data_IF_995886013150
#
_entry.id   IF_995886013150
#
_cell.length_a   1.000
_cell.length_b   1.000
_cell.length_c   1.000
_cell.angle_alpha   90.00
_cell.angle_beta   90.00
_cell.angle_gamma   90.00
#
_symmetry.space_group_name_H-M   'P 1'
#
loop_
_entity.id
_entity.type
_entity.pdbx_description
1 polymer ?
#
# COMPACT_ATOMS: atom_id res chain seq x y z
N UNK A 1 29.56 -28.57 -14.90
CA UNK A 1 28.29 -28.81 -15.69
C UNK A 1 27.38 -28.20 -14.20
N UNK A 2 27.20 -27.41 -14.07
CA UNK A 2 25.53 -27.18 -13.51
C UNK A 2 24.28 -27.01 -14.25
N UNK A 3 23.80 -28.29 -14.23
CA UNK A 3 22.30 -28.06 -15.01
C UNK A 3 21.60 -27.08 -13.84
N UNK A 4 20.89 -26.32 -14.64
CA UNK A 4 19.59 -25.18 -13.67
C UNK A 4 18.74 -26.63 -13.25
N UNK A 5 18.89 -26.61 -11.98
CA UNK A 5 17.70 -27.19 -11.03
C UNK A 5 16.88 -26.60 -10.57
N UNK A 6 15.69 -26.40 -11.71
CA UNK A 6 14.85 -25.49 -11.41
C UNK A 6 13.81 -26.14 -11.02
N UNK A 7 12.79 -26.10 -9.87
CA UNK A 7 11.65 -26.51 -9.65
C UNK A 7 10.34 -26.03 -8.96
N UNK A 8 9.11 -26.44 -8.90
CA UNK A 8 8.02 -26.10 -8.34
C UNK A 8 7.86 -25.09 -7.55
N UNK A 9 9.57 -25.08 -6.76
CA UNK A 9 9.67 -24.47 -5.58
C UNK A 9 10.49 -22.86 -5.71
N UNK A 10 11.33 -23.02 -7.05
CA UNK A 10 11.90 -21.82 -7.52
C UNK A 10 11.38 -20.70 -7.57
N UNK A 11 12.40 -19.94 -6.89
CA UNK A 11 12.04 -18.39 -6.91
C UNK A 11 13.10 -17.35 -7.82
N UNK A 12 12.54 -16.19 -8.31
CA UNK A 12 13.01 -15.11 -8.78
C UNK A 12 14.03 -14.33 -7.71
N UNK A 13 14.84 -13.68 -7.12
CA UNK A 13 15.36 -13.10 -6.14
C UNK A 13 16.20 -11.84 -7.10
N UNK A 14 15.93 -10.70 -6.89
CA UNK A 14 16.98 -9.70 -7.02
C UNK A 14 17.90 -8.71 -5.35
N UNK A 15 18.87 -9.68 -5.67
CA UNK A 15 19.88 -9.34 -4.52
C UNK A 15 19.93 -7.62 -4.80
N UNK A 16 21.24 -7.17 -3.98
CA UNK A 16 21.84 -6.24 -4.02
C UNK A 16 22.96 -6.41 -4.69
N UNK A 17 22.86 -5.02 -5.67
CA UNK A 17 24.58 -4.89 -6.26
C UNK A 17 26.02 -4.95 -5.26
N UNK A 18 26.60 -6.13 -5.71
CA UNK A 18 27.75 -6.26 -5.24
C UNK A 18 28.91 -6.14 -5.88
N UNK A 19 30.37 -5.73 -5.93
CA UNK A 19 31.10 -5.93 -6.62
C UNK A 19 32.06 -6.97 -6.74
N UNK A 20 31.71 -7.69 -5.08
CA UNK A 20 32.83 -8.89 -4.66
C UNK A 20 31.32 -9.61 -4.21
N UNK A 21 31.67 -11.21 -4.36
CA UNK A 21 30.88 -12.50 -4.19
C UNK A 21 30.70 -12.09 -2.27
N UNK A 22 29.21 -11.61 -1.71
CA UNK A 22 28.53 -11.53 -0.78
C UNK A 22 27.84 -12.68 -0.49
N UNK A 23 27.63 -13.75 0.79
CA UNK A 23 27.22 -14.83 1.51
C UNK A 23 26.31 -14.03 2.11
N UNK A 24 24.76 -14.21 1.83
CA UNK A 24 24.01 -13.76 2.43
C UNK A 24 23.38 -14.89 3.37
N UNK A 25 22.74 -14.66 5.13
CA UNK A 25 22.14 -15.42 5.88
C UNK A 25 20.80 -15.12 5.64
N UNK A 26 19.96 -15.84 5.75
CA UNK A 26 18.66 -15.62 6.06
C UNK A 26 18.14 -15.97 7.25
N UNK A 27 17.14 -14.89 7.98
CA UNK A 27 16.92 -14.46 9.27
C UNK A 27 15.66 -14.40 9.21
N UNK A 28 14.48 -14.80 10.05
CA UNK A 28 13.31 -14.26 10.27
C UNK A 28 12.89 -13.54 11.36
N UNK A 29 12.67 -12.60 11.02
CA UNK A 29 12.38 -11.41 11.82
C UNK A 29 10.91 -11.17 12.37
N UNK A 30 10.62 -10.87 13.93
CA UNK A 30 9.02 -10.34 13.68
C UNK A 30 8.23 -9.12 13.07
N UNK A 31 7.40 -9.08 12.20
CA UNK A 31 7.32 -7.61 12.07
C UNK A 31 6.97 -6.77 12.88
N UNK A 32 7.58 -5.42 12.08
CA UNK A 32 7.40 -4.50 13.17
C UNK A 32 6.44 -3.81 13.47
N UNK A 33 5.25 -4.36 12.59
CA UNK A 33 3.43 -3.87 12.72
C UNK A 33 2.63 -4.20 13.41
N UNK A 34 3.11 -5.80 13.83
CA UNK A 34 2.21 -6.89 15.07
C UNK A 34 3.13 -7.38 16.19
N UNK A 35 4.58 -7.68 15.35
CA UNK A 35 5.16 -8.45 16.62
C UNK A 35 4.79 -9.99 16.99
N UNK A 36 4.18 -10.11 15.81
CA UNK A 36 2.87 -11.78 15.88
C UNK A 36 3.60 -12.55 14.94
N UNK A 37 3.67 -11.50 13.35
CA UNK A 37 4.00 -12.74 12.15
C UNK A 37 5.46 -12.40 12.18
N UNK A 38 6.02 -12.85 11.49
CA UNK A 38 7.54 -12.96 10.76
C UNK A 38 7.58 -13.50 9.21
N UNK A 39 8.69 -12.57 9.10
CA UNK A 39 9.22 -12.42 7.60
C UNK A 39 10.74 -12.53 7.49
N UNK A 40 10.79 -13.36 6.55
CA UNK A 40 12.24 -13.46 5.91
C UNK A 40 12.99 -12.34 5.63
N UNK A 41 14.39 -12.28 6.35
CA UNK A 41 15.43 -10.85 5.44
C UNK A 41 16.32 -11.55 5.09
N UNK A 42 17.31 -10.69 4.42
CA UNK A 42 18.80 -11.46 4.39
C UNK A 42 19.53 -10.52 5.18
N UNK A 43 20.67 -11.22 5.76
CA UNK A 43 21.65 -10.68 6.10
C UNK A 43 22.89 -10.77 5.93
N UNK A 44 23.47 -9.85 5.53
CA UNK A 44 24.95 -9.46 4.95
C UNK A 44 25.65 -9.21 6.12
N UNK A 45 26.96 -9.22 6.33
CA UNK A 45 28.38 -8.89 7.31
C UNK A 45 27.30 -7.47 8.29
N UNK A 46 26.85 -6.47 7.53
CA UNK A 46 26.76 -4.96 8.00
C UNK A 46 25.28 -4.64 8.17
N UNK A 47 25.02 -5.37 6.73
CA UNK A 47 23.24 -5.00 6.57
C UNK A 47 22.19 -5.69 6.76
N UNK A 48 21.19 -5.56 7.40
CA UNK A 48 19.86 -6.37 6.82
C UNK A 48 18.73 -5.90 5.67
N UNK A 49 18.48 -6.92 5.12
CA UNK A 49 17.25 -6.34 4.35
C UNK A 49 16.26 -7.30 3.97
N UNK A 50 14.84 -6.44 4.14
CA UNK A 50 13.85 -7.36 4.16
C UNK A 50 13.67 -7.95 2.84
N UNK A 51 13.18 -9.20 2.14
CA UNK A 51 12.40 -9.57 1.31
C UNK A 51 11.39 -9.48 0.61
N UNK A 52 10.85 -8.17 0.21
CA UNK A 52 9.31 -8.25 -0.55
C UNK A 52 9.07 -8.86 -1.55
N UNK A 53 7.99 -9.60 -1.44
CA UNK A 53 7.57 -10.09 -2.83
C UNK A 53 6.29 -9.49 -3.56
N UNK A 54 7.04 -9.41 -5.06
CA UNK A 54 6.67 -8.70 -5.79
C UNK A 54 5.67 -9.51 -6.36
N UNK A 55 4.28 -9.01 -6.18
CA UNK A 55 3.41 -10.62 -6.78
C UNK A 55 2.49 -10.04 -8.13
N UNK A 56 1.66 -10.40 -9.25
CA UNK A 56 1.70 -9.79 -10.43
C UNK A 56 -0.14 -9.56 -9.95
N UNK A 57 -0.48 -9.73 -8.50
CA UNK A 57 -1.89 -9.25 -7.92
C UNK A 57 -2.12 -7.85 -7.57
N UNK A 58 -2.67 -6.99 -9.13
CA UNK A 58 -2.90 -5.99 -8.31
C UNK A 58 -4.08 -6.19 -7.54
N UNK A 59 -4.20 -5.32 -6.18
CA UNK A 59 -5.42 -5.52 -5.29
C UNK A 59 -6.10 -4.78 -5.96
N UNK A 60 -6.15 -3.71 -6.37
CA UNK A 60 -7.43 -3.01 -6.75
C UNK A 60 -8.19 -3.05 -8.21
N UNK A 61 -6.95 -3.99 -9.00
CA UNK A 61 -8.12 -5.03 -10.42
C UNK A 61 -9.40 -6.27 -9.63
N UNK A 62 -10.16 -5.85 -9.93
CA UNK A 62 -10.61 -6.87 -9.75
C UNK A 62 -10.55 -7.95 -9.91
N UNK A 63 -10.48 -9.43 -9.37
CA UNK A 63 -10.10 -10.80 -9.86
C UNK A 63 -10.51 -10.93 -10.90
N UNK A 64 -11.59 -10.92 -11.29
CA UNK A 64 -12.52 -11.14 -12.40
C UNK A 64 -11.93 -10.47 -13.44
N UNK A 65 -11.16 -9.67 -13.35
CA UNK A 65 -10.60 -9.04 -13.87
C UNK A 65 -8.91 -9.12 -14.50
N UNK A 66 -8.53 -10.11 -14.17
CA UNK A 66 -7.37 -10.39 -13.83
C UNK A 66 -7.05 -11.61 -14.98
N UNK A 67 -5.81 -11.57 -15.98
CA UNK A 67 -5.49 -12.82 -16.97
C UNK A 67 -5.12 -13.67 -15.88
N UNK A 68 -6.01 -15.06 -15.79
CA UNK A 68 -5.53 -16.24 -15.69
C UNK A 68 -5.62 -17.62 -16.39
N UNK A 69 -4.53 -18.34 -16.04
CA UNK A 69 -4.29 -19.94 -16.55
C UNK A 69 -5.86 -19.84 -16.28
N UNK A 70 -6.43 -21.27 -17.52
CA UNK A 70 -7.61 -22.44 -17.17
C UNK A 70 -7.86 -23.06 -15.70
N UNK A 71 -6.85 -23.27 -15.20
CA UNK A 71 -6.26 -23.85 -14.09
C UNK A 71 -6.13 -22.98 -12.43
N UNK A 72 -6.36 -21.51 -13.11
CA UNK A 72 -6.22 -20.10 -11.77
C UNK A 72 -4.98 -19.61 -11.42
N UNK A 73 -3.88 -20.35 -12.09
CA UNK A 73 -2.34 -19.63 -12.09
C UNK A 73 -2.46 -18.51 -13.06
N UNK A 74 -0.86 -17.40 -12.24
CA UNK A 74 -0.88 -16.18 -13.42
C UNK A 74 -0.58 -17.03 -14.70
N UNK A 75 -1.22 -15.86 -15.72
CA UNK A 75 -0.42 -16.12 -17.11
C UNK A 75 0.73 -16.08 -17.52
N UNK A 76 1.76 -15.02 -16.42
CA UNK A 76 3.45 -14.62 -16.72
C UNK A 76 3.99 -16.00 -15.91
N UNK A 77 5.24 -16.25 -16.65
CA UNK A 77 6.35 -17.09 -16.58
C UNK A 77 7.72 -15.68 -16.50
N UNK A 78 9.08 -16.95 -15.69
CA UNK A 78 10.23 -16.40 -16.13
C UNK A 78 11.03 -17.04 -17.11
N UNK A 79 11.46 -16.74 -18.22
CA UNK A 79 12.18 -17.95 -19.21
C UNK A 79 13.51 -17.69 -18.75
N UNK A 80 14.42 -18.40 -18.53
CA UNK A 80 15.89 -18.46 -18.23
C UNK A 80 16.73 -19.19 -19.76
N UNK A 81 17.35 -18.39 -20.09
CA UNK A 81 17.90 -19.18 -21.69
C UNK A 81 19.85 -19.11 -21.20
N UNK A 82 20.28 -20.36 -21.11
CA UNK A 82 22.00 -20.27 -21.56
C UNK A 82 22.15 -20.30 -22.52
N UNK A 83 22.90 -19.38 -22.85
CA UNK A 83 23.34 -18.45 -24.55
C UNK A 83 24.93 -19.61 -24.70
N UNK A 84 25.75 -20.51 -24.08
CA UNK A 84 26.14 -21.07 -24.24
C UNK A 84 26.01 -22.63 -24.31
N UNK A 85 24.78 -23.39 -23.81
CA UNK A 85 24.70 -24.94 -24.14
C UNK A 85 22.73 -24.72 -24.69
N UNK A 86 22.21 -23.79 -24.82
CA UNK A 86 21.07 -23.98 -25.33
C UNK A 86 19.98 -24.35 -24.52
N UNK A 87 20.02 -24.90 -23.66
CA UNK A 87 19.30 -25.10 -22.49
C UNK A 87 18.98 -24.32 -21.61
N UNK A 88 17.96 -24.48 -21.31
CA UNK A 88 16.66 -23.03 -19.92
C UNK A 88 15.83 -24.08 -19.40
N UNK A 89 15.47 -23.18 -18.67
CA UNK A 89 14.03 -23.44 -17.62
C UNK A 89 13.19 -22.23 -17.41
N UNK A 90 12.40 -22.88 -17.47
CA UNK A 90 10.89 -22.08 -17.54
C UNK A 90 10.76 -21.88 -15.59
N UNK A 91 10.21 -20.82 -14.70
CA UNK A 91 9.46 -20.60 -13.72
C UNK A 91 8.18 -20.06 -13.64
N UNK A 92 7.11 -21.11 -13.77
CA UNK A 92 6.12 -20.65 -13.93
C UNK A 92 5.58 -19.84 -13.06
N UNK A 93 6.33 -19.42 -11.52
CA UNK A 93 6.04 -18.17 -10.54
C UNK A 93 6.19 -17.13 -11.46
N UNK A 94 5.44 -15.73 -11.69
CA UNK A 94 5.56 -14.40 -11.52
C UNK A 94 6.33 -14.11 -10.61
N UNK A 95 6.64 -14.80 -9.56
CA UNK A 95 6.55 -13.70 -8.07
C UNK A 95 7.91 -13.37 -8.43
N UNK A 96 8.51 -11.76 -7.90
CA UNK A 96 9.86 -11.62 -7.92
C UNK A 96 10.09 -11.04 -6.26
N UNK A 97 10.93 -11.73 -5.96
CA UNK A 97 11.23 -11.28 -4.53
C UNK A 97 12.56 -10.30 -4.84
N UNK A 98 12.04 -9.11 -3.77
CA UNK A 98 13.10 -8.22 -3.84
C UNK A 98 13.61 -7.50 -2.80
N UNK A 99 15.01 -7.63 -2.64
CA UNK A 99 15.79 -7.38 -1.17
C UNK A 99 15.63 -6.28 -0.96
N UNK A 100 15.17 -5.08 -0.26
CA UNK A 100 15.25 -4.06 -0.07
C UNK A 100 16.37 -3.55 1.61
N UNK A 101 16.95 -2.63 1.60
CA UNK A 101 17.86 -2.27 2.65
C UNK A 101 16.73 -1.82 4.02
N UNK A 102 16.95 -2.65 5.23
CA UNK A 102 16.00 -2.89 5.86
C UNK A 102 16.55 -1.93 7.34
N UNK A 103 16.04 -1.23 8.09
CA UNK A 103 16.51 -0.56 9.07
C UNK A 103 16.29 -1.04 10.74
N UNK A 104 16.68 -1.57 11.56
CA UNK A 104 16.31 -2.61 12.61
C UNK A 104 16.02 -1.58 13.60
N UNK A 105 16.47 -0.55 13.62
CA UNK A 105 15.53 0.57 14.28
C UNK A 105 13.83 0.80 14.01
N UNK A 106 13.59 0.28 12.87
CA UNK A 106 11.83 -0.02 13.10
C UNK A 106 11.11 -1.43 14.19
N UNK A 107 12.00 -2.08 14.15
CA UNK A 107 11.52 -3.26 14.41
C UNK A 107 11.84 -2.99 16.58
N UNK A 108 12.82 -2.19 16.66
CA UNK A 108 13.24 -1.74 17.86
C UNK A 108 11.87 -0.80 18.74
N UNK A 109 11.53 -0.17 17.73
CA UNK A 109 10.83 1.09 18.16
C UNK A 109 9.16 0.11 18.30
N UNK A 110 9.05 -0.50 17.39
CA UNK A 110 7.99 -1.21 18.21
C UNK A 110 7.61 -2.14 18.90
N UNK A 111 8.98 -2.40 19.36
CA UNK A 111 9.01 -3.59 20.70
C UNK A 111 8.92 -2.24 21.99
N UNK A 112 9.75 -1.60 21.26
CA UNK A 112 10.14 -0.82 23.06
C UNK A 112 8.91 0.35 23.34
N UNK A 113 8.30 0.60 22.31
CA UNK A 113 7.08 1.42 22.78
C UNK A 113 5.87 0.53 23.18
N UNK A 114 5.63 -0.74 23.01
CA UNK A 114 4.74 -1.68 23.83
C UNK A 114 5.10 -2.41 25.27
N UNK A 115 6.92 -2.11 25.62
CA UNK A 115 7.30 -2.46 26.71
C UNK A 115 8.11 -1.58 27.56
N UNK A 116 7.41 -0.84 28.46
CA UNK A 116 7.84 0.08 29.16
C UNK A 116 8.64 0.17 29.81
N UNK A 117 10.04 -1.70 29.96
CA UNK A 117 11.17 -1.62 30.39
C UNK A 117 12.22 -1.36 29.73
N UNK A 118 11.81 -1.05 28.75
CA UNK A 118 13.42 -0.42 27.77
C UNK A 118 13.29 0.93 27.80
N UNK A 119 12.36 2.16 28.69
CA UNK A 119 12.34 3.05 28.94
C UNK A 119 12.52 4.09 30.52
N UNK A 120 13.06 2.85 31.44
CA UNK A 120 13.21 2.88 32.58
C UNK A 120 14.89 3.40 33.29
N UNK A 121 15.60 2.58 32.40
CA UNK A 121 16.76 2.70 32.57
C UNK A 121 18.03 2.70 31.54
N UNK A 122 18.98 3.37 31.30
CA UNK A 122 20.20 2.95 30.79
C UNK A 122 20.88 1.41 31.28
N UNK A 123 20.61 0.89 29.77
CA UNK A 123 21.18 -0.50 29.71
C UNK A 123 22.02 -0.71 28.83
N UNK A 124 22.46 -1.90 28.62
CA UNK A 124 23.65 -2.19 27.67
C UNK A 124 23.15 -2.49 26.09
N UNK A 125 23.63 -2.81 24.86
CA UNK A 125 23.02 -3.51 23.65
C UNK A 125 23.13 -4.45 24.04
N UNK A 126 24.09 -5.38 24.69
CA UNK A 126 23.66 -6.47 25.19
C UNK A 126 22.44 -6.82 26.00
N UNK A 127 21.95 -6.25 27.49
CA UNK A 127 20.47 -6.28 28.20
C UNK A 127 19.33 -5.78 27.61
N UNK A 128 19.55 -5.19 26.24
CA UNK A 128 18.61 -4.80 25.06
C UNK A 128 18.38 -6.20 24.48
N UNK A 129 19.63 -6.87 24.52
CA UNK A 129 19.02 -8.22 23.27
C UNK A 129 18.40 -9.35 24.53
N UNK A 130 19.10 -9.82 25.79
CA UNK A 130 18.46 -10.45 26.86
C UNK A 130 17.14 -9.91 27.13
N UNK A 131 16.71 -8.71 27.42
CA UNK A 131 15.06 -8.61 27.45
C UNK A 131 14.29 -8.57 26.05
N UNK A 132 14.91 -8.05 25.05
CA UNK A 132 13.98 -8.53 23.90
C UNK A 132 14.37 -10.33 23.94
N UNK A 133 14.92 -10.94 24.19
CA UNK A 133 14.72 -12.78 23.85
C UNK A 133 13.51 -13.26 24.98
N UNK A 134 13.67 -12.59 26.25
CA UNK A 134 12.92 -12.49 27.25
C UNK A 134 11.62 -12.67 27.00
N UNK A 135 11.26 -11.57 26.11
CA UNK A 135 9.89 -10.74 25.42
C UNK A 135 9.33 -12.11 24.51
N UNK A 136 10.30 -12.82 23.31
CA UNK A 136 9.83 -13.80 22.74
C UNK A 136 10.34 -14.83 23.24
N UNK A 137 10.28 -15.31 24.57
CA UNK A 137 10.88 -16.96 24.76
C UNK A 137 9.83 -17.61 25.09
N UNK A 138 8.66 -17.14 25.23
CA UNK A 138 7.27 -17.53 25.46
C UNK A 138 6.98 -18.92 24.48
N UNK A 139 7.68 -18.38 23.02
CA UNK A 139 6.94 -18.45 21.71
C UNK A 139 8.21 -19.56 20.81
N UNK A 140 9.03 -19.74 21.65
CA UNK A 140 10.39 -20.48 21.36
C UNK A 140 10.89 -19.93 19.77
N UNK A 141 11.32 -18.38 19.58
CA UNK A 141 11.04 -17.22 18.86
C UNK A 141 12.02 -16.57 18.85
N UNK A 142 12.64 -16.93 20.45
CA UNK A 142 13.92 -15.76 20.53
C UNK A 142 14.82 -15.94 19.77
N UNK A 143 15.35 -16.81 19.18
CA UNK A 143 16.25 -17.36 17.86
C UNK A 143 17.15 -16.00 17.41
N UNK A 144 16.59 -15.24 16.68
CA UNK A 144 16.89 -14.31 16.02
C UNK A 144 17.44 -13.16 16.69
N UNK A 145 17.05 -13.06 17.62
CA UNK A 145 17.79 -11.77 18.43
C UNK A 145 19.68 -12.16 18.64
N UNK A 146 19.86 -12.77 18.45
CA UNK A 146 21.45 -13.79 18.67
C UNK A 146 22.00 -13.58 17.41
N UNK A 147 20.93 -14.18 16.48
CA UNK A 147 21.57 -13.84 14.53
C UNK A 147 21.40 -12.73 13.98
N UNK A 148 21.26 -11.50 15.21
CA UNK A 148 21.61 -10.56 14.39
C UNK A 148 22.70 -9.97 14.82
N UNK A 149 23.74 -9.24 14.47
CA UNK A 149 25.23 -8.54 14.66
C UNK A 149 24.63 -7.76 15.84
N UNK A 150 25.93 -7.58 17.00
CA UNK A 150 25.64 -6.59 17.80
C UNK A 150 25.62 -5.34 17.55
N UNK A 151 26.44 -4.85 16.32
CA UNK A 151 27.13 -3.26 15.63
C UNK A 151 25.57 -3.14 15.30
N UNK A 152 24.65 -3.94 14.97
CA UNK A 152 23.16 -3.67 13.65
C UNK A 152 22.35 -2.64 15.31
N UNK A 153 22.39 -3.49 16.40
CA UNK A 153 21.46 -2.99 17.61
C UNK A 153 21.73 -1.98 18.01
N UNK A 154 23.30 -1.36 18.11
CA UNK A 154 24.05 -0.12 18.77
C UNK A 154 23.75 0.90 17.88
N UNK A 155 23.94 0.98 15.98
CA UNK A 155 23.68 1.53 15.28
C UNK A 155 22.09 2.19 15.40
N UNK A 156 21.06 1.16 15.48
CA UNK A 156 19.46 1.23 15.65
C UNK A 156 19.28 2.16 16.84
N UNK A 157 19.87 1.71 17.93
CA UNK A 157 19.37 2.28 19.49
C UNK A 157 20.06 3.71 18.94
N UNK A 158 21.04 3.96 18.51
CA UNK A 158 21.93 5.09 18.92
C UNK A 158 20.53 6.42 18.29
N UNK A 159 20.06 5.70 16.82
CA UNK A 159 18.69 7.07 16.19
C UNK A 159 17.77 6.68 17.44
N UNK A 160 17.08 6.01 18.37
CA UNK A 160 16.43 5.72 18.86
C UNK A 160 15.77 6.00 20.42
N UNK A 161 17.34 5.66 21.01
CA UNK A 161 17.36 5.53 22.61
C UNK A 161 18.17 7.23 22.66
N UNK A 162 17.88 7.62 24.28
CA UNK A 162 19.07 8.68 24.89
C UNK A 162 20.56 7.43 25.01
N UNK A 163 21.67 8.13 25.16
CA UNK A 163 22.87 7.56 24.91
C UNK A 163 23.31 8.17 25.84
N UNK A 164 24.14 7.34 27.22
CA UNK A 164 25.65 8.07 27.50
C UNK A 164 26.71 6.82 27.89
N UNK A 165 28.09 7.50 27.93
CA UNK A 165 29.04 6.65 27.46
C UNK A 165 29.61 6.54 28.61
N UNK A 166 29.64 5.66 29.60
CA UNK A 166 30.49 4.95 30.93
C UNK A 166 31.67 4.02 30.76
N UNK A 167 32.85 4.76 31.11
CA UNK A 167 34.03 3.64 31.35
C UNK A 167 34.34 3.26 29.38
N UNK A 168 33.65 3.82 28.62
CA UNK A 168 34.18 2.79 27.19
C UNK A 168 33.15 2.57 26.95
N UNK A 169 32.07 2.01 27.56
CA UNK A 169 30.58 1.00 27.17
C UNK A 169 29.33 2.71 27.25
N UNK A 170 28.64 2.45 26.02
CA UNK A 170 27.50 2.60 25.46
C UNK A 170 26.12 2.38 26.20
N UNK A 171 25.50 3.00 26.95
CA UNK A 171 24.54 2.63 27.70
C UNK A 171 23.40 3.27 26.64
N UNK A 172 21.89 2.51 26.50
CA UNK A 172 20.97 3.03 25.79
C UNK A 172 19.55 3.58 26.77
N UNK A 173 18.35 4.49 26.86
CA UNK A 173 17.32 4.19 27.34
C UNK A 173 16.25 5.02 25.95
N UNK A 174 15.22 3.78 25.89
CA UNK A 174 14.57 4.10 24.50
C UNK A 174 14.08 5.47 25.00
N UNK A 175 13.93 6.07 24.17
CA UNK A 175 13.07 7.87 23.85
C UNK A 175 12.32 8.08 22.79
N UNK A 176 10.93 7.95 23.35
CA UNK A 176 9.81 8.23 22.28
C UNK A 176 10.06 9.12 21.34
N UNK A 177 10.22 10.48 22.10
CA UNK A 177 11.21 11.52 21.15
C UNK A 177 11.84 11.33 20.21
N UNK A 178 13.21 10.77 20.23
CA UNK A 178 13.78 10.36 19.37
C UNK A 178 13.64 9.55 18.41
N UNK A 179 12.76 8.58 18.63
CA UNK A 179 11.90 7.66 17.45
C UNK A 179 11.17 8.49 16.43
N UNK A 180 10.12 9.59 17.30
CA UNK A 180 9.55 10.55 16.70
C UNK A 180 10.55 11.13 15.81
N UNK A 181 11.35 11.59 16.03
CA UNK A 181 12.53 12.13 15.22
C UNK A 181 12.96 11.57 14.19
N UNK A 182 13.12 10.41 14.32
CA UNK A 182 13.52 9.40 13.30
C UNK A 182 13.17 9.22 12.44
N UNK A 183 11.24 9.18 12.37
CA UNK A 183 10.15 8.74 11.81
C UNK A 183 10.21 9.95 11.18
N UNK A 184 10.49 10.63 11.94
CA UNK A 184 9.83 12.26 10.85
C UNK A 184 11.33 13.09 9.39
N UNK A 185 12.32 12.74 9.89
CA UNK A 185 13.53 12.40 8.97
C UNK A 185 13.00 11.25 7.62
N UNK A 186 12.37 9.88 7.73
CA UNK A 186 12.26 8.98 7.44
C UNK A 186 10.94 9.92 6.30
N UNK A 187 10.03 10.18 6.63
CA UNK A 187 8.71 10.58 6.09
C UNK A 187 9.27 12.32 5.09
N UNK A 188 10.19 12.59 6.17
CA UNK A 188 10.88 13.64 4.81
C UNK A 188 11.34 14.02 3.93
N UNK A 189 12.48 12.62 4.08
CA UNK A 189 13.19 11.65 3.19
C UNK A 189 11.93 11.71 2.22
N UNK A 190 11.10 10.92 2.39
CA UNK A 190 10.31 10.16 1.27
C UNK A 190 9.56 11.45 0.77
N UNK A 191 8.63 12.17 1.36
CA UNK A 191 7.91 13.09 0.96
C UNK A 191 8.84 14.10 -0.08
N UNK A 192 9.96 14.21 -0.05
CA UNK A 192 10.72 14.87 -1.30
C UNK A 192 11.12 13.88 -2.38
N UNK A 193 11.18 12.43 -2.29
CA UNK A 193 11.55 12.03 -3.22
C UNK A 193 9.81 11.78 -3.41
N UNK A 194 8.87 11.89 -3.54
CA UNK A 194 7.97 11.60 -3.72
C UNK A 194 6.89 13.13 -4.83
N UNK A 195 7.69 14.28 -4.11
CA UNK A 195 7.53 15.50 -5.04
C UNK A 195 8.96 15.42 -6.03
N UNK A 196 10.10 15.13 -6.13
CA UNK A 196 11.31 14.64 -6.98
C UNK A 196 10.68 14.04 -8.08
N UNK A 197 10.84 14.97 -9.51
CA UNK A 197 10.54 13.84 -10.55
C UNK A 197 9.25 13.77 -11.19
N UNK A 198 8.77 12.63 -12.26
CA UNK A 198 7.77 12.08 -12.59
C UNK A 198 7.77 10.82 -12.38
N UNK A 199 7.39 10.35 -11.02
CA UNK A 199 6.95 9.35 -10.28
C UNK A 199 5.74 8.44 -10.29
N UNK A 200 5.53 7.39 -10.45
CA UNK A 200 4.56 6.43 -10.56
C UNK A 200 3.04 7.20 -9.24
N UNK A 201 3.50 7.59 -7.99
CA UNK A 201 3.18 8.13 -7.03
C UNK A 201 2.34 9.26 -7.08
N UNK A 202 3.36 10.58 -7.51
CA UNK A 202 2.83 11.36 -7.84
C UNK A 202 1.92 11.48 -8.81
N UNK A 203 1.99 11.02 -10.21
CA UNK A 203 0.74 11.20 -10.80
C UNK A 203 -0.33 10.40 -10.59
N UNK A 204 -0.16 9.65 -9.23
CA UNK A 204 -1.66 8.95 -8.99
C UNK A 204 -2.67 10.34 -7.66
N UNK A 205 -1.28 10.52 -7.05
CA UNK A 205 -1.38 11.87 -6.09
C UNK A 205 -2.46 12.55 -6.89
N UNK A 206 -1.55 13.09 -8.00
CA UNK A 206 -2.08 14.27 -8.83
C UNK A 206 -3.73 13.94 -9.51
N UNK A 207 -3.50 12.51 -10.09
CA UNK A 207 -4.92 11.97 -10.58
C UNK A 207 -6.28 12.09 -9.26
N UNK A 208 -5.77 11.91 -8.24
CA UNK A 208 -7.00 12.07 -7.02
C UNK A 208 -7.34 13.32 -7.03
N UNK A 209 -6.43 14.47 -6.99
CA UNK A 209 -6.67 15.54 -6.67
C UNK A 209 -7.09 16.35 -7.95
N UNK A 210 -7.19 15.82 -8.75
CA UNK A 210 -7.93 16.55 -10.23
C UNK A 210 -9.18 16.36 -9.79
N UNK A 211 -10.07 17.61 -9.97
CA UNK A 211 -11.22 18.05 -10.62
C UNK A 211 -11.40 17.84 -12.01
N UNK A 212 -12.27 16.75 -12.53
CA UNK A 212 -12.37 16.32 -13.87
C UNK A 212 -13.88 17.41 -13.78
N UNK A 213 -14.57 17.95 -12.88
CA UNK A 213 -15.71 19.02 -13.35
C UNK A 213 -14.97 20.32 -13.77
N UNK A 214 -14.04 20.90 -13.84
CA UNK A 214 -13.67 22.29 -13.93
C UNK A 214 -12.43 22.02 -15.21
N UNK A 215 -12.69 23.52 -15.93
CA UNK A 215 -12.02 23.22 -16.98
C UNK A 215 -10.53 22.84 -16.92
N UNK A 216 -10.09 23.73 -15.84
CA UNK A 216 -8.39 23.88 -15.89
C UNK A 216 -7.76 22.63 -15.00
N UNK A 217 -8.48 22.14 -14.96
CA UNK A 217 -8.01 20.62 -13.66
C UNK A 217 -6.63 21.40 -13.05
N UNK A 218 -6.57 22.53 -12.69
CA UNK A 218 -5.68 23.18 -11.48
C UNK A 218 -6.19 22.51 -10.17
N UNK A 219 -4.76 22.21 -9.75
CA UNK A 219 -4.43 21.75 -8.31
C UNK A 219 -4.01 22.58 -7.55
N UNK A 220 -4.26 23.33 -6.30
CA UNK A 220 -3.82 23.86 -5.72
C UNK A 220 -2.48 23.78 -4.62
N UNK A 221 -1.65 24.24 -5.14
CA UNK A 221 0.02 23.94 -4.93
C UNK A 221 -0.29 23.47 -3.20
N UNK A 222 -0.74 24.25 -2.03
CA UNK A 222 -0.60 23.75 -0.59
C UNK A 222 -1.73 22.52 -0.34
N UNK A 223 -2.53 21.85 -1.17
CA UNK A 223 -3.24 20.74 -1.23
C UNK A 223 -2.30 19.47 -1.81
N UNK A 224 -1.50 19.85 -2.86
CA UNK A 224 -0.89 18.69 -3.29
C UNK A 224 0.41 18.25 -2.22
N UNK A 225 1.33 19.64 -1.98
CA UNK A 225 2.34 19.44 -0.70
C UNK A 225 1.61 18.40 0.59
N UNK A 226 0.15 18.96 0.73
CA UNK A 226 -0.76 18.12 1.82
C UNK A 226 -0.68 17.06 1.69
N UNK A 227 -1.03 16.55 0.30
CA UNK A 227 -1.29 15.17 -0.02
C UNK A 227 -0.25 14.20 -0.23
N UNK A 228 1.04 15.03 -0.87
CA UNK A 228 2.07 14.28 -0.36
C UNK A 228 2.89 14.10 0.61
N UNK A 229 2.88 14.95 1.27
CA UNK A 229 3.16 14.39 2.99
C UNK A 229 2.03 13.53 3.85
N UNK A 230 1.15 13.51 3.35
CA UNK A 230 -0.31 12.62 4.23
C UNK A 230 0.57 11.31 3.43
N UNK A 231 0.38 10.86 1.77
CA UNK A 231 0.98 9.64 1.36
C UNK A 231 2.80 9.59 2.05
N UNK A 232 3.56 9.87 2.73
CA UNK A 232 4.87 9.83 2.89
C UNK A 232 4.76 8.95 4.32
N UNK A 233 3.44 10.04 4.78
CA UNK A 233 3.21 9.47 6.26
C UNK A 233 2.61 8.04 6.92
N UNK A 234 1.60 8.12 5.20
CA UNK A 234 0.83 6.76 5.10
C UNK A 234 2.24 5.68 4.87
N UNK A 235 2.62 5.60 4.03
CA UNK A 235 3.70 5.01 3.78
C UNK A 235 4.56 4.17 4.61
N UNK A 236 5.09 5.14 5.38
CA UNK A 236 6.49 5.35 6.40
C UNK A 236 5.95 4.20 7.84
N UNK A 237 4.49 5.05 8.15
CA UNK A 237 3.83 4.29 8.89
C UNK A 237 3.33 3.01 9.24
N UNK A 238 2.56 2.66 7.98
CA UNK A 238 1.75 1.75 7.77
C UNK A 238 2.17 0.85 7.35
N UNK A 239 3.59 0.55 6.46
CA UNK A 239 4.77 -0.13 6.48
C UNK A 239 5.26 -1.16 7.78
N UNK A 240 5.73 0.00 8.53
CA UNK A 240 6.52 -0.37 9.45
C UNK A 240 6.22 -0.37 11.01
N UNK A 241 5.44 0.41 10.89
CA UNK A 241 4.99 1.01 12.54
C UNK A 241 3.62 0.80 12.91
N UNK A 242 2.98 0.85 13.72
CA UNK A 242 1.36 0.40 14.32
C UNK A 242 0.72 1.59 14.50
N UNK A 243 -1.09 1.36 14.42
CA UNK A 243 -2.00 2.54 14.20
C UNK A 243 -1.36 3.75 15.10
N UNK A 244 -1.34 3.29 16.66
CA UNK A 244 -1.09 3.84 17.59
C UNK A 244 -0.19 5.23 17.69
N UNK A 245 1.47 4.24 17.21
CA UNK A 245 2.31 4.98 17.10
C UNK A 245 2.45 6.33 16.22
N UNK A 246 1.38 5.59 15.36
CA UNK A 246 1.27 6.76 13.65
C UNK A 246 0.72 8.27 14.37
N UNK A 247 -0.77 8.19 15.36
CA UNK A 247 -1.59 8.88 15.95
C UNK A 247 -0.74 9.74 16.88
N UNK A 248 0.09 9.18 17.43
CA UNK A 248 1.38 10.07 18.52
C UNK A 248 1.93 10.94 17.84
N UNK A 249 2.54 9.69 16.82
CA UNK A 249 3.84 10.72 15.84
C UNK A 249 2.82 12.13 15.07
N UNK A 250 1.67 12.04 14.36
CA UNK A 250 0.92 13.17 13.80
C UNK A 250 0.82 13.71 14.96
N UNK A 251 0.35 13.66 16.01
CA UNK A 251 0.32 14.71 17.28
C UNK A 251 1.70 15.50 17.69
N UNK A 252 2.72 14.90 17.62
CA UNK A 252 4.11 15.18 18.34
C UNK A 252 4.31 16.14 17.37
N UNK A 253 4.60 15.75 16.05
CA UNK A 253 5.18 16.52 15.22
C UNK A 253 3.87 18.20 14.32
N UNK A 254 2.69 17.88 14.52
CA UNK A 254 2.00 18.23 14.62
C UNK A 254 1.29 18.99 13.40
N UNK A 255 1.43 17.69 12.76
CA UNK A 255 0.75 17.71 10.70
C UNK A 255 -0.69 17.88 10.87
N UNK A 256 -1.13 19.36 10.07
CA UNK A 256 -2.73 19.38 9.88
C UNK A 256 -2.91 18.69 8.34
N UNK A 257 -4.50 17.78 7.98
CA UNK A 257 -4.34 17.44 7.23
C UNK A 257 -5.71 17.93 7.13
N UNK A 258 -6.26 19.01 7.91
CA UNK A 258 -7.49 19.53 7.87
C UNK A 258 -8.05 20.35 6.72
N UNK A 259 -7.17 21.21 5.81
CA UNK A 259 -7.64 21.56 4.70
C UNK A 259 -7.61 20.78 3.18
N UNK A 260 -6.66 20.01 3.57
CA UNK A 260 -6.63 18.84 2.63
C UNK A 260 -8.19 17.86 2.59
N UNK A 261 -8.43 17.25 3.51
CA UNK A 261 -9.62 16.55 3.89
C UNK A 261 -10.67 17.42 3.78
N UNK A 262 -11.41 18.41 3.86
CA UNK A 262 -11.95 19.68 3.03
C UNK A 262 -11.58 19.58 1.77
N UNK A 263 -10.89 19.60 1.07
CA UNK A 263 -10.93 19.71 -0.38
C UNK A 263 -11.38 18.44 -1.37
N UNK A 264 -10.72 17.33 -0.08
CA UNK A 264 -11.53 15.96 -1.14
C UNK A 264 -12.81 15.82 -0.80
N UNK A 265 -13.06 16.33 0.38
CA UNK A 265 -14.74 16.48 0.21
C UNK A 265 -15.52 17.18 -0.48
N UNK A 266 -15.14 18.02 -1.01
CA UNK A 266 -15.88 19.29 -1.93
C UNK A 266 -15.37 18.49 -3.40
N UNK A 267 -14.24 17.87 -3.54
CA UNK A 267 -14.15 17.07 -4.92
C UNK A 267 -15.10 15.55 -4.85
N UNK A 268 -15.33 14.94 -3.76
CA UNK A 268 -15.58 13.87 -3.67
C UNK A 268 -17.35 14.16 -3.96
N UNK A 269 -18.08 15.15 -3.37
CA UNK A 269 -19.39 15.60 -3.46
C UNK A 269 -19.79 16.48 -5.24
N UNK A 270 -18.94 16.87 -5.73
CA UNK A 270 -18.75 17.12 -7.19
C UNK A 270 -18.78 16.00 -7.87
N UNK A 271 -17.61 15.55 -7.80
CA UNK A 271 -17.72 13.67 -8.67
C UNK A 271 -19.23 12.95 -8.38
N UNK A 272 -19.88 13.20 -7.39
CA UNK A 272 -21.48 12.40 -6.55
C UNK A 272 -21.70 13.35 -7.57
N UNK A 273 -22.13 14.32 -7.53
CA UNK A 273 -23.19 15.37 -7.95
C UNK A 273 -23.21 15.22 -9.59
N UNK A 274 -21.90 15.38 -10.55
CA UNK A 274 -21.92 14.71 -12.14
C UNK A 274 -22.25 13.26 -12.53
N UNK A 275 -22.18 12.16 -11.31
CA UNK A 275 -22.66 10.94 -11.68
C UNK A 275 -24.02 11.46 -11.83
N UNK A 276 -24.60 11.73 -10.71
CA UNK A 276 -26.45 11.89 -10.63
C UNK A 276 -26.74 12.92 -11.93
N UNK A 277 -26.38 13.84 -12.69
CA UNK A 277 -26.35 14.32 -14.17
C UNK A 277 -25.75 13.37 -15.23
N UNK A 278 -25.25 12.91 -14.95
CA UNK A 278 -24.77 11.67 -16.13
C UNK A 278 -25.52 10.73 -16.16
N UNK A 279 -25.96 10.40 -15.16
CA UNK A 279 -27.39 9.25 -14.93
C UNK A 279 -28.27 9.59 -15.45
N UNK A 280 -28.90 10.54 -14.87
CA UNK A 280 -29.71 11.35 -15.30
C UNK A 280 -30.61 11.67 -16.99
N UNK A 281 -29.17 12.63 -17.40
CA UNK A 281 -29.33 12.96 -19.08
C UNK A 281 -29.28 11.60 -19.47
N UNK A 282 -28.60 10.29 -19.09
CA UNK A 282 -28.15 9.10 -19.78
C UNK A 282 -30.03 8.37 -20.00
N UNK A 283 -30.70 8.55 -18.68
CA UNK A 283 -31.76 7.99 -18.60
C UNK A 283 -32.97 8.37 -19.52
N UNK A 284 -32.78 9.73 -19.52
CA UNK A 284 -33.70 11.02 -20.50
C UNK A 284 -33.24 10.53 -22.11
N UNK A 285 -32.17 10.62 -22.41
CA UNK A 285 -31.48 10.43 -23.72
C UNK A 285 -32.07 8.79 -24.46
N UNK A 286 -32.22 7.35 -23.20
CA UNK A 286 -33.00 6.14 -22.88
C UNK A 286 -34.51 6.23 -23.60
N UNK A 287 -34.62 7.03 -22.71
CA UNK A 287 -36.55 7.55 -22.95
C UNK A 287 -37.12 8.41 -24.24
N UNK A 288 -36.03 9.07 -24.85
CA UNK A 288 -36.13 10.01 -26.05
C UNK A 288 -35.84 9.49 -26.86
N UNK A 289 -35.02 8.18 -26.98
CA UNK A 289 -34.08 7.52 -28.31
C UNK A 289 -35.30 5.88 -28.40
N UNK A 290 -35.90 5.57 -26.85
CA UNK A 290 -37.31 4.72 -27.41
C UNK A 290 -38.66 5.91 -27.67
N UNK A 291 -38.55 6.64 -27.53
CA UNK A 291 -39.59 7.90 -28.08
C UNK A 291 -39.29 7.72 -29.41
N UNK A 292 -38.59 7.88 -29.63
CA UNK A 292 -38.30 7.82 -31.77
C UNK A 292 -38.51 6.58 -32.49
N UNK A 293 -37.91 5.98 -31.54
CA UNK A 293 -38.63 4.08 -32.54
C UNK A 293 -39.90 3.83 -32.20
N UNK A 294 -40.81 3.96 -31.44
CA UNK A 294 -42.47 4.23 -31.41
C UNK A 294 -43.10 5.53 -32.57
N UNK A 295 -42.47 6.60 -33.31
CA UNK A 295 -43.22 6.62 -34.33
C UNK A 295 -42.88 6.49 -35.97
N UNK A 296 -41.76 5.15 -35.88
CA UNK A 296 -41.80 4.63 -37.28
C UNK A 296 -42.40 3.48 -37.48
N UNK A 297 -43.41 3.09 -36.89
CA UNK A 297 -44.34 1.92 -37.23
C UNK A 297 -45.52 2.37 -37.54
N UNK A 298 -45.46 3.25 -38.40
CA UNK A 298 -47.30 4.16 -38.65
C UNK A 298 -46.60 4.51 -40.15
N UNK A 299 -46.65 3.32 -41.32
CA UNK A 299 -47.09 3.27 -42.40
C UNK A 299 -46.04 2.02 -43.23
N UNK A 300 -46.99 0.81 -42.80
CA UNK A 300 -47.08 -0.65 -43.32
C UNK A 300 -48.97 -0.28 -43.91
N UNK A 301 -49.61 0.14 -45.02
CA UNK A 301 -50.99 -0.33 -45.43
C UNK A 301 -51.36 -2.18 -45.31
N UNK A 302 -52.62 -2.06 -44.76
CA UNK A 302 -53.37 -3.07 -45.61
C UNK A 302 -54.58 -3.19 -44.94
N UNK A 303 -56.06 -2.56 -45.81
CA UNK A 303 -57.49 -3.22 -46.17
C UNK A 303 -57.96 -2.92 -44.92
N UNK A 304 -59.33 -2.27 -44.69
CA UNK A 304 -60.60 -1.79 -44.95
C UNK A 304 -60.67 -3.12 -44.12
N UNK A 305 -61.64 -3.08 -42.68
CA UNK A 305 -63.03 -3.54 -42.44
C UNK A 305 -63.72 -3.32 -41.58
N UNK A 306 -65.36 -3.04 -41.86
CA UNK A 306 -65.95 -2.30 -41.45
C UNK A 306 -66.75 -2.51 -40.11
N UNK A 307 -66.98 -1.65 -39.19
CA UNK A 307 -68.04 -1.06 -37.97
C UNK A 307 -67.99 -2.36 -36.82
N UNK A 308 -67.94 -1.57 -35.15
CA UNK A 308 -69.16 -1.56 -34.88
C UNK A 308 -68.95 -0.35 -34.17
N UNK A 309 -69.61 0.69 -33.99
CA UNK A 309 -69.58 1.63 -33.45
C UNK A 309 -70.55 0.96 -31.91
N UNK A 310 -69.93 1.25 -30.56
CA UNK A 310 -70.70 1.51 -29.51
C UNK A 310 -70.27 2.64 -28.63
N UNK A 311 -71.25 3.48 -28.12
CA UNK A 311 -71.52 4.50 -27.05
C UNK A 311 -70.60 4.96 -26.63
N UNK A 312 -70.14 6.57 -26.87
CA UNK A 312 -69.92 7.73 -26.21
C UNK A 312 -70.14 7.94 -24.57
N UNK A 313 -69.51 8.00 -23.76
CA UNK A 313 -69.75 7.69 -22.09
C UNK A 313 -68.32 8.15 -21.53
N UNK A 314 -68.78 9.56 -20.53
CA UNK A 314 -68.00 10.22 -19.97
C UNK A 314 -66.57 9.87 -18.85
N UNK A 315 -65.60 10.28 -18.76
CA UNK A 315 -65.17 9.75 -18.02
C UNK A 315 -63.09 10.30 -17.89
N UNK A 316 -62.94 11.35 -17.87
CA UNK A 316 -62.17 12.18 -17.03
C UNK A 316 -62.22 12.12 -15.79
N UNK A 317 -60.67 12.03 -15.14
CA UNK A 317 -60.82 12.23 -13.90
C UNK A 317 -61.04 11.13 -13.23
N UNK A 318 -59.86 10.20 -12.37
CA UNK A 318 -60.24 10.39 -10.74
C UNK A 318 -59.33 8.80 -10.39
N UNK A 319 -57.87 9.12 -10.16
CA UNK A 319 -57.96 7.45 -9.52
C UNK A 319 -55.73 7.84 -9.31
N UNK A 320 -55.59 8.04 -8.16
CA UNK A 320 -54.67 7.86 -7.82
C UNK A 320 -53.22 8.38 -7.80
N UNK A 321 -53.08 9.87 -7.86
CA UNK A 321 -52.30 10.68 -6.92
C UNK A 321 -52.22 10.01 -5.85
N UNK A 322 -51.28 9.18 -5.21
CA UNK A 322 -51.82 8.90 -3.36
C UNK A 322 -50.46 9.28 -3.18
N UNK A 323 -50.30 10.44 -2.38
CA UNK A 323 -48.97 10.64 -1.56
C UNK A 323 -49.84 10.59 -0.07
N UNK A 324 -49.67 9.85 1.07
CA UNK A 324 -49.32 10.04 2.33
C UNK A 324 -48.19 9.45 2.69
#
# INVERSE_FOLDING_TARGET
MSRFLVDSNSRVILLPKSETPVTYKVVDLPTSRDLTSYNSYLLDKDTLYELGDVRNDNPYVKKENMPLLKNGDAVKSFIFEDEQNGEGAIIQSSSVIVSSKFDLAWLLIAIFYKHNQFSKNYISAEDVMDKIAGVFSGNGNDQWVHKIPYFLYEQSLAKISESIDESGDSFFKFSLKKSFEFVEKKVERLQTYFASGDNSVLVTIKGKLTDTTLAEHTIPEPILKSMVLRYAVDYVCDSYIGSEFKKEFISFVKYDFSDLDKYLDVLQERQKNLQIVESNMNSVAQTSASASKKKVELKKGKKKEVKKKVAVGKGALDGFFKKA
#
